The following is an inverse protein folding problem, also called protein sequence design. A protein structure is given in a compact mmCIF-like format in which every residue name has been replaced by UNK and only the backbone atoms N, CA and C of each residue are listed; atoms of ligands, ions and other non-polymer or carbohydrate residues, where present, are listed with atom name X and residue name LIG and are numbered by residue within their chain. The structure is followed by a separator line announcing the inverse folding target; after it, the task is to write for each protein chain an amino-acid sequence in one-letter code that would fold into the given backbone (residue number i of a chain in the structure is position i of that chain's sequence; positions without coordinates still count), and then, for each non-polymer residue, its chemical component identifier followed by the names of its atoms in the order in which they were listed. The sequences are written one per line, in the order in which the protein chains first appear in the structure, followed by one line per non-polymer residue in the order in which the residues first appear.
data_IF_571670386661
#
_entry.id   IF_571670386661
#
_cell.length_a   1.000
_cell.length_b   1.000
_cell.length_c   1.000
_cell.angle_alpha   90.00
_cell.angle_beta   90.00
_cell.angle_gamma   90.00
#
_symmetry.space_group_name_H-M   'P 1'
#
loop_
_entity.id
_entity.type
_entity.pdbx_description
1 polymer ?
#
# COMPACT_ATOMS: atom_id res chain seq x y z
N UNK A 1 -15.35 -11.61 13.98
CA UNK A 1 -14.88 -11.03 13.03
C UNK A 1 -13.56 -11.47 12.07
N UNK A 2 -13.96 -11.40 10.95
CA UNK A 2 -13.39 -12.34 9.27
C UNK A 2 -12.05 -11.75 9.25
N UNK A 3 -11.37 -12.31 8.76
CA UNK A 3 -9.61 -11.90 8.38
C UNK A 3 -9.74 -11.13 7.60
N UNK A 4 -10.69 -10.74 6.41
CA UNK A 4 -10.96 -9.13 5.87
C UNK A 4 -10.87 -8.15 6.99
N UNK A 5 -11.82 -8.43 7.51
CA UNK A 5 -12.28 -7.87 8.57
C UNK A 5 -10.93 -7.37 9.39
N UNK A 6 -10.38 -7.68 9.90
CA UNK A 6 -9.50 -7.64 10.27
C UNK A 6 -8.36 -7.11 9.94
N UNK A 7 -8.12 -7.15 8.87
CA UNK A 7 -7.26 -6.53 8.08
C UNK A 7 -7.27 -5.60 7.13
N UNK A 8 -8.84 -5.18 7.22
CA UNK A 8 -9.38 -3.73 7.10
C UNK A 8 -8.56 -2.50 8.16
N UNK A 9 -8.81 -3.20 9.45
CA UNK A 9 -8.30 -2.51 10.86
C UNK A 9 -7.37 -2.41 10.87
N UNK A 10 -6.21 -3.68 10.32
CA UNK A 10 -4.29 -2.98 9.95
C UNK A 10 -4.30 -2.20 9.04
N UNK A 11 -4.57 -2.20 8.13
CA UNK A 11 -4.41 -1.22 6.93
C UNK A 11 -4.47 0.46 7.19
N UNK A 12 -5.90 0.48 7.87
CA UNK A 12 -6.65 1.63 8.36
C UNK A 12 -5.81 2.07 9.21
N UNK A 13 -5.03 1.40 10.26
CA UNK A 13 -3.86 2.22 11.23
C UNK A 13 -2.77 2.35 10.85
N UNK A 14 -2.09 1.46 9.57
CA UNK A 14 -1.40 1.74 8.98
C UNK A 14 -1.23 3.08 8.16
N UNK A 15 -2.07 3.37 7.15
CA UNK A 15 -2.22 4.12 6.52
C UNK A 15 -2.38 5.45 7.38
N UNK A 16 -3.43 5.61 8.79
CA UNK A 16 -2.88 6.58 9.14
C UNK A 16 -1.24 7.17 9.92
N UNK A 17 -0.51 6.05 10.36
CA UNK A 17 0.77 6.38 10.39
C UNK A 17 1.52 6.84 9.65
N UNK A 18 1.27 5.92 8.45
CA UNK A 18 2.26 6.75 6.62
C UNK A 18 2.17 8.53 6.57
N UNK A 19 0.01 8.59 6.73
CA UNK A 19 -0.38 9.78 7.23
C UNK A 19 0.31 10.94 7.69
N UNK A 20 0.68 10.60 9.32
CA UNK A 20 1.18 11.57 9.99
C UNK A 20 2.42 11.71 9.58
N UNK A 21 3.25 10.27 9.13
CA UNK A 21 4.72 10.96 8.97
C UNK A 21 4.77 11.82 7.87
N UNK A 22 4.09 11.47 6.71
CA UNK A 22 4.27 12.31 5.41
C UNK A 22 3.85 14.20 6.24
N UNK A 23 3.28 13.84 6.78
CA UNK A 23 2.68 15.44 7.28
C UNK A 23 4.09 16.50 8.40
N UNK A 24 4.98 15.51 8.62
CA UNK A 24 6.40 16.01 9.06
C UNK A 24 7.29 16.25 8.36
N UNK A 25 7.98 17.63 8.42
CA UNK A 25 8.87 18.36 7.84
C UNK A 25 9.97 17.40 7.61
N UNK A 26 10.26 17.36 6.47
CA UNK A 26 11.15 16.11 5.96
C UNK A 26 12.66 16.49 6.46
N UNK A 27 13.32 15.62 6.93
CA UNK A 27 14.86 15.49 7.16
C UNK A 27 15.43 13.79 6.71
N UNK A 28 16.55 13.45 6.81
CA UNK A 28 16.92 12.04 6.76
C UNK A 28 16.29 10.89 7.49
N UNK A 29 15.80 11.46 8.78
CA UNK A 29 15.33 10.39 9.84
C UNK A 29 13.76 10.35 9.60
N UNK A 30 12.85 11.32 9.35
CA UNK A 30 11.31 11.41 8.66
C UNK A 30 11.60 10.66 7.45
N UNK A 31 12.50 10.71 6.34
CA UNK A 31 12.07 10.31 5.39
C UNK A 31 12.35 8.68 5.60
N UNK A 32 13.27 8.65 6.10
CA UNK A 32 13.80 6.63 6.27
C UNK A 32 12.23 6.34 6.93
N UNK A 33 11.87 7.01 8.17
CA UNK A 33 10.65 6.78 8.40
C UNK A 33 9.04 6.33 8.00
N UNK A 34 9.14 7.24 6.76
CA UNK A 34 8.24 7.27 5.91
C UNK A 34 7.99 6.41 4.55
N UNK A 35 9.86 6.10 4.42
CA UNK A 35 9.71 4.58 3.67
C UNK A 35 9.26 3.43 4.03
N UNK A 36 9.84 3.13 5.61
CA UNK A 36 9.39 2.03 6.30
C UNK A 36 7.77 2.20 6.61
N UNK A 37 7.17 3.21 6.69
CA UNK A 37 5.71 3.30 6.93
C UNK A 37 4.99 2.99 5.64
N UNK A 38 5.60 3.20 4.71
CA UNK A 38 5.07 2.99 3.09
C UNK A 38 5.02 1.39 2.84
N UNK A 39 6.23 0.96 3.23
CA UNK A 39 6.50 -0.31 2.89
C UNK A 39 5.61 -1.61 3.90
N UNK A 40 5.43 -1.41 5.10
CA UNK A 40 4.12 -1.91 5.68
C UNK A 40 2.81 -1.40 5.54
N UNK A 41 2.71 -0.08 5.03
CA UNK A 41 1.05 -0.31 4.85
C UNK A 41 0.83 -0.76 3.07
N UNK A 42 1.98 -1.08 2.38
CA UNK A 42 1.90 -1.20 0.84
C UNK A 42 1.25 -2.94 1.25
N UNK A 43 2.37 -3.65 2.27
CA UNK A 43 2.64 -5.17 2.88
C UNK A 43 0.92 -5.05 3.09
N UNK A 44 0.51 -4.60 3.51
CA UNK A 44 -0.87 -4.66 4.64
C UNK A 44 -2.25 -4.27 3.18
N UNK A 45 -1.57 -3.22 2.07
CA UNK A 45 -2.67 -3.15 1.30
C UNK A 45 -2.95 -4.36 0.50
N UNK A 46 -2.26 -5.32 0.03
CA UNK A 46 -1.97 -6.20 -0.42
C UNK A 46 -2.66 -7.12 -0.26
N UNK A 47 -2.28 -7.68 1.32
CA UNK A 47 -3.35 -8.71 2.01
C UNK A 47 -4.36 -8.59 2.10
N UNK A 48 -4.88 -7.31 2.42
CA UNK A 48 -6.78 -7.12 2.32
C UNK A 48 -6.96 -7.10 1.33
N UNK A 49 -6.52 -6.59 -0.06
CA UNK A 49 -7.34 -7.43 -1.67
C UNK A 49 -7.17 -8.75 -1.66
N UNK A 50 -6.55 -9.58 -1.21
CA UNK A 50 -6.33 -11.14 -1.14
C UNK A 50 -7.25 -11.33 0.06
N UNK A 51 -7.61 -11.07 1.05
CA UNK A 51 -8.54 -11.19 1.95
C UNK A 51 -10.21 -11.39 1.11
N UNK A 52 -10.25 -10.08 0.93
CA UNK A 52 -11.54 -9.40 0.00
C UNK A 52 -11.27 -10.39 -1.16
N UNK A 53 -10.90 -10.55 -1.81
CA UNK A 53 -11.01 -11.48 -3.19
C UNK A 53 -11.29 -13.13 -2.79
N UNK A 54 -11.02 -13.85 -1.76
CA UNK A 54 -10.87 -14.45 -0.93
C UNK A 54 -12.51 -15.11 -0.89
N UNK A 55 -12.88 -13.63 0.47
CA UNK A 55 -13.71 -13.74 0.99
C UNK A 55 -15.25 -13.99 0.46
N UNK A 56 -15.25 -12.58 -0.46
CA UNK A 56 -16.18 -12.32 -1.65
C UNK A 56 -16.49 -12.59 -3.19
N UNK A 57 -15.21 -12.79 -3.56
CA UNK A 57 -15.38 -13.37 -4.80
C UNK A 57 -15.16 -14.67 -4.67
N UNK A 58 -14.22 -15.59 -3.87
CA UNK A 58 -13.81 -16.68 -4.37
C UNK A 58 -12.50 -16.63 -5.51
N UNK A 59 -12.12 -15.45 -5.31
CA UNK A 59 -10.58 -16.09 -5.90
C UNK A 59 -9.27 -15.50 -5.42
N UNK A 60 -8.41 -16.37 -5.65
CA UNK A 60 -7.08 -16.72 -5.08
C UNK A 60 -6.29 -15.72 -5.80
N UNK A 61 -5.33 -15.01 -5.12
CA UNK A 61 -3.89 -14.18 -5.58
C UNK A 61 -3.09 -15.04 -5.03
N UNK A 62 -2.11 -15.31 -6.00
CA UNK A 62 -0.56 -15.26 -5.10
C UNK A 62 0.64 -14.72 -4.84
N UNK A 63 0.64 -13.03 -5.75
CA UNK A 63 1.57 -12.61 -5.43
C UNK A 63 1.04 -11.10 -5.21
N UNK A 64 1.95 -10.13 -4.78
CA UNK A 64 1.10 -8.73 -4.57
C UNK A 64 0.90 -7.81 -6.08
N UNK A 65 1.47 -8.09 -6.87
CA UNK A 65 1.44 -7.55 -7.92
C UNK A 65 -0.19 -8.76 -8.78
N UNK A 66 -0.13 -9.52 -8.79
CA UNK A 66 -1.43 -10.58 -9.15
C UNK A 66 -2.68 -9.89 -8.08
N UNK A 67 -2.48 -9.77 -7.17
CA UNK A 67 -3.46 -9.26 -6.41
C UNK A 67 -4.01 -8.32 -6.86
N UNK A 68 -3.06 -7.00 -7.03
CA UNK A 68 -3.62 -5.89 -7.97
C UNK A 68 -4.33 -5.78 -8.96
N UNK A 69 -3.84 -6.66 -9.90
CA UNK A 69 -4.36 -7.11 -11.24
C UNK A 69 -5.74 -7.31 -10.98
N UNK A 70 -5.70 -8.37 -9.78
CA UNK A 70 -7.30 -8.92 -9.78
C UNK A 70 -8.01 -8.48 -9.11
N UNK A 71 -7.81 -7.23 -8.09
CA UNK A 71 -8.33 -5.96 -7.71
C UNK A 71 -9.00 -5.26 -8.83
N UNK A 72 -8.29 -4.76 -10.06
CA UNK A 72 -9.16 -3.88 -10.65
C UNK A 72 -10.38 -4.97 -11.70
N UNK A 73 -9.57 -6.12 -12.02
CA UNK A 73 -10.55 -6.83 -12.46
C UNK A 73 -12.08 -7.35 -12.37
N UNK A 74 -11.90 -7.48 -10.86
CA UNK A 74 -13.23 -7.06 -9.83
C UNK A 74 -14.03 -6.09 -9.63
N UNK A 75 -13.20 -4.50 -10.16
CA UNK A 75 -13.72 -3.47 -10.47
C UNK A 75 -13.76 -3.04 -8.79
N UNK A 76 -12.48 -3.28 -7.78
CA UNK A 76 -12.31 -2.60 -6.55
C UNK A 76 -11.81 -1.41 -6.56
N UNK A 77 -10.76 -1.35 -7.50
CA UNK A 77 -9.95 -0.33 -7.98
C UNK A 77 -10.05 -0.17 -9.74
N UNK A 78 -9.69 1.37 -9.99
CA UNK A 78 -9.23 1.45 -11.17
C UNK A 78 -8.08 1.40 -11.54
N UNK A 79 -7.83 1.30 -12.75
CA UNK A 79 -6.49 0.94 -13.65
C UNK A 79 -5.69 2.49 -13.19
N UNK A 80 -4.17 1.47 -12.62
CA UNK A 80 -3.46 2.46 -12.49
C UNK A 80 -2.01 1.22 -12.67
N UNK A 81 -1.10 1.96 -13.33
CA UNK A 81 0.05 1.38 -13.17
C UNK A 81 1.09 1.70 -11.95
N UNK A 82 0.63 2.50 -11.19
CA UNK A 82 1.29 2.90 -10.02
C UNK A 82 0.94 2.39 -9.22
N UNK A 83 0.21 0.78 -8.57
CA UNK A 83 -0.10 -0.09 -7.96
C UNK A 83 1.50 -0.86 -8.45
N UNK A 84 1.59 -1.27 -9.48
CA UNK A 84 2.66 -2.24 -9.92
C UNK A 84 3.99 -1.20 -9.96
N UNK A 85 4.32 0.07 -9.63
CA UNK A 85 5.32 0.74 -9.54
C UNK A 85 4.95 0.86 -8.06
N UNK A 86 4.19 0.54 -7.03
CA UNK A 86 4.53 0.98 -5.82
C UNK A 86 4.95 -0.82 -5.39
N UNK A 87 4.45 -1.70 -5.81
CA UNK A 87 5.06 -3.13 -5.41
C UNK A 87 6.89 -2.73 -5.26
N UNK A 88 7.16 -2.93 -7.11
CA UNK A 88 9.14 -2.33 -7.47
C UNK A 88 9.32 -1.26 -6.08
N UNK A 89 8.68 -0.55 -6.02
CA UNK A 89 9.62 0.40 -4.80
C UNK A 89 9.89 -0.12 -3.68
N UNK A 90 8.59 -0.91 -3.35
CA UNK A 90 8.60 -1.65 -1.69
C UNK A 90 9.74 -2.59 -1.91
N UNK A 91 10.24 -3.54 -3.05
CA UNK A 91 11.44 -4.18 -3.13
C UNK A 91 12.65 -3.43 -2.87
N UNK A 92 12.64 -2.15 -3.80
CA UNK A 92 13.75 -1.33 -3.62
C UNK A 92 14.01 -1.06 -2.20
N UNK A 93 13.30 -0.90 -1.35
CA UNK A 93 13.52 -0.24 0.22
C UNK A 93 14.70 -1.39 0.76
N UNK A 94 14.92 -2.35 0.73
CA UNK A 94 15.92 -3.09 1.36
C UNK A 94 17.81 -2.25 0.61
N UNK A 95 17.71 -0.89 -0.45
CA UNK A 95 18.93 -0.47 -0.75
C UNK A 95 19.32 0.96 -0.36
N UNK A 96 17.86 1.30 0.54
CA UNK A 96 17.58 2.65 1.17
C UNK A 96 19.12 3.57 1.61
N UNK A 97 19.62 2.65 2.40
CA UNK A 97 21.39 2.91 2.55
C UNK A 97 21.94 3.85 1.19
N UNK A 98 21.45 3.55 0.24
CA UNK A 98 21.91 4.77 -0.62
C UNK A 98 20.99 5.81 -1.04
N UNK A 99 21.59 6.91 -0.78
CA UNK A 99 20.45 7.89 -0.18
C UNK A 99 20.19 8.89 -1.93
N UNK A 100 20.24 8.24 -3.15
CA UNK A 100 19.28 8.38 -4.03
C UNK A 100 18.38 7.65 -4.41
N UNK A 101 18.46 6.45 -3.85
CA UNK A 101 17.57 5.11 -3.90
C UNK A 101 16.49 5.70 -2.78
N UNK A 102 16.72 6.65 -2.11
CA UNK A 102 16.15 7.11 -0.31
C UNK A 102 15.00 7.95 -0.86
N UNK A 103 16.22 9.15 -1.57
CA UNK A 103 15.03 9.87 -2.48
C UNK A 103 14.00 9.63 -3.50
N UNK A 104 14.32 9.18 -4.18
CA UNK A 104 13.47 8.68 -4.98
C UNK A 104 12.26 7.50 -4.74
N UNK A 105 12.42 7.21 -3.86
CA UNK A 105 11.22 6.43 -3.80
C UNK A 105 10.47 7.60 -2.43
N UNK A 106 11.03 8.47 -1.85
CA UNK A 106 10.37 9.50 -1.18
C UNK A 106 9.94 10.52 -1.93
N UNK A 107 10.43 10.61 -2.91
CA UNK A 107 9.72 11.40 -3.62
C UNK A 107 8.43 11.07 -4.43
N UNK A 108 8.04 9.62 -4.18
CA UNK A 108 6.53 9.09 -4.70
C UNK A 108 6.24 8.76 -3.93
N UNK A 109 6.48 9.03 -2.56
CA UNK A 109 5.38 8.77 -1.50
C UNK A 109 3.85 9.14 -1.50
N UNK A 110 3.94 10.57 -2.12
CA UNK A 110 2.19 11.35 -1.71
C UNK A 110 1.91 10.54 -3.26
N UNK A 111 1.95 10.42 -3.68
CA UNK A 111 1.54 9.37 -4.69
C UNK A 111 0.69 8.40 -4.51
N UNK A 112 1.44 7.13 -3.78
CA UNK A 112 1.01 5.88 -3.04
C UNK A 112 0.49 6.03 -2.09
N UNK A 113 0.00 7.46 -1.14
CA UNK A 113 -0.69 8.23 0.13
C UNK A 113 -2.43 8.03 -0.74
N UNK A 114 -2.14 8.85 -1.83
CA UNK A 114 -3.26 9.39 -2.33
C UNK A 114 -4.53 7.73 -2.88
N UNK A 115 -3.84 7.50 -3.29
CA UNK A 115 -4.23 5.67 -3.86
C UNK A 115 -4.54 4.81 -3.08
N UNK A 116 -3.93 4.80 -1.45
CA UNK A 116 -4.06 4.45 -0.05
C UNK A 116 -5.13 4.55 0.16
N UNK A 117 -5.50 5.96 -0.05
CA UNK A 117 -6.82 6.75 0.48
C UNK A 117 -8.17 5.63 -0.31
N UNK A 118 -8.06 6.17 -1.46
CA UNK A 118 -8.79 5.93 -2.23
C UNK A 118 -8.84 4.67 -2.05
N UNK A 119 -8.46 3.54 -2.38
CA UNK A 119 -8.62 1.76 -1.68
C UNK A 119 -8.90 1.87 -0.59
N UNK A 120 -8.77 2.55 0.68
CA UNK A 120 -9.67 2.23 1.67
C UNK A 120 -10.98 2.89 1.82
N UNK A 121 -11.34 3.87 0.96
CA UNK A 121 -12.82 4.20 0.96
C UNK A 121 -13.46 3.16 -0.07
N UNK A 122 -12.43 2.88 -1.20
CA UNK A 122 -13.43 1.42 -2.01
C UNK A 122 -13.64 0.52 -1.18
N UNK A 123 -12.70 -0.11 -0.21
CA UNK A 123 -12.73 -1.28 0.38
C UNK A 123 -13.39 -1.26 1.61
N UNK A 124 -14.24 -0.02 2.17
CA UNK A 124 -15.39 0.00 3.07
C UNK A 124 -16.85 0.32 2.49
N UNK A 125 -16.58 0.52 1.43
CA UNK A 125 -18.14 0.17 0.68
C UNK A 125 -18.49 -1.28 0.55
N UNK A 126 -17.59 -2.33 0.17
CA UNK A 126 -17.87 -3.47 0.13
C UNK A 126 -18.05 -3.86 1.63
#
# INVERSE_FOLDING_TARGET
MTKFEATIKQFESALTRFREVLAVPKNDIVRDSAIQRFEFTLDLSWKMIKAFLEEKKGVVCASPKECFREAYKQGLIEYSDEWIKFVDMRNETVHIYKEEVAEKIYAHLSIALEHFEILLTAIKEK
#
